data_IF_589279733704
#
_entry.id   IF_589279733704
#
_cell.length_a   1.000
_cell.length_b   1.000
_cell.length_c   1.000
_cell.angle_alpha   90.00
_cell.angle_beta   90.00
_cell.angle_gamma   90.00
#
_symmetry.space_group_name_H-M   'P 1'
#
loop_
_entity.id
_entity.type
_entity.pdbx_description
1 polymer ?
#
# COMPACT_ATOMS: atom_id res chain seq x y z
N UNK A 1 70.78 23.01 10.76
CA UNK A 1 71.13 24.48 11.14
C UNK A 1 70.13 25.55 10.06
N UNK A 2 69.85 26.48 10.64
CA UNK A 2 69.19 27.40 9.61
C UNK A 2 67.79 27.64 9.70
N UNK A 3 67.58 28.44 10.88
CA UNK A 3 66.05 28.94 11.36
C UNK A 3 66.03 30.72 10.92
N UNK A 4 65.06 31.22 10.99
CA UNK A 4 64.24 32.08 10.83
C UNK A 4 64.27 33.11 9.15
N UNK A 5 63.76 34.31 9.64
CA UNK A 5 62.54 35.00 10.23
C UNK A 5 61.77 35.54 9.29
N UNK A 6 60.33 36.13 9.89
CA UNK A 6 59.45 37.23 9.19
C UNK A 6 59.68 38.23 8.79
N UNK A 7 58.57 38.59 7.99
CA UNK A 7 58.12 40.15 8.46
C UNK A 7 56.73 40.05 6.99
N UNK A 8 55.57 41.02 7.63
CA UNK A 8 54.62 41.46 7.88
C UNK A 8 54.90 42.81 6.90
N UNK A 9 53.42 43.17 6.67
CA UNK A 9 52.61 44.33 6.64
C UNK A 9 51.66 44.59 6.45
N UNK A 10 50.93 44.79 7.26
CA UNK A 10 49.35 45.13 7.49
C UNK A 10 49.55 46.50 6.46
N UNK A 11 47.67 46.30 6.00
CA UNK A 11 46.82 47.77 5.99
C UNK A 11 45.14 47.08 5.62
N UNK A 12 44.45 47.16 6.58
CA UNK A 12 43.60 47.88 7.49
C UNK A 12 42.67 48.72 6.34
N UNK A 13 41.04 48.44 6.34
CA UNK A 13 40.05 48.80 5.82
C UNK A 13 38.89 47.83 6.05
N UNK A 14 38.49 48.77 7.54
CA UNK A 14 36.81 48.58 7.24
C UNK A 14 36.12 49.91 7.66
N UNK A 15 35.14 50.39 7.44
CA UNK A 15 33.99 50.37 8.10
C UNK A 15 32.50 49.64 8.32
N UNK A 16 31.64 49.14 8.12
CA UNK A 16 30.67 49.50 9.43
C UNK A 16 29.11 49.41 8.19
N UNK A 17 28.54 48.29 9.07
CA UNK A 17 27.09 48.58 9.80
C UNK A 17 25.94 48.23 8.94
N UNK A 18 25.33 47.53 8.79
CA UNK A 18 23.84 47.56 8.93
C UNK A 18 23.21 46.02 9.84
N UNK A 19 23.35 46.35 11.04
CA UNK A 19 21.89 45.05 11.78
C UNK A 19 20.96 45.07 11.15
N UNK A 20 19.99 44.51 10.69
CA UNK A 20 18.45 44.55 10.57
C UNK A 20 18.06 42.79 10.54
N UNK A 21 18.03 42.46 11.97
CA UNK A 21 16.85 41.22 12.55
C UNK A 21 15.81 42.22 12.01
N UNK A 22 14.62 41.37 11.86
CA UNK A 22 13.11 41.67 11.78
C UNK A 22 12.27 40.19 11.57
N UNK A 23 12.28 39.44 13.02
CA UNK A 23 11.64 38.16 13.04
C UNK A 23 10.76 38.17 11.91
N UNK A 24 9.95 37.39 10.93
CA UNK A 24 9.02 36.55 10.44
C UNK A 24 8.06 35.70 11.40
N UNK A 25 7.26 36.48 12.49
CA UNK A 25 6.66 35.87 13.57
C UNK A 25 4.95 37.01 13.95
N UNK A 26 4.90 37.11 13.04
CA UNK A 26 3.22 37.49 12.64
C UNK A 26 2.77 36.83 11.18
N UNK A 27 1.92 35.80 11.39
CA UNK A 27 1.05 35.60 10.68
C UNK A 27 0.41 33.85 11.50
N UNK A 28 -0.29 34.20 12.44
CA UNK A 28 -1.19 33.52 13.16
C UNK A 28 -2.06 34.63 14.22
N UNK A 29 -3.20 34.80 14.26
CA UNK A 29 -4.42 35.47 14.45
C UNK A 29 -5.27 36.01 13.78
N UNK A 30 -6.27 35.24 13.03
CA UNK A 30 -7.31 36.00 12.69
C UNK A 30 -8.59 35.20 12.34
N UNK A 31 -9.83 34.93 12.68
CA UNK A 31 -10.61 34.24 12.57
C UNK A 31 -11.40 33.22 13.61
N UNK A 32 -11.41 34.08 14.62
CA UNK A 32 -12.90 33.44 15.38
C UNK A 32 -13.67 34.08 15.89
N UNK A 33 -14.80 33.99 16.06
CA UNK A 33 -15.69 34.67 16.35
C UNK A 33 -16.54 35.48 15.52
N UNK A 34 -18.43 35.02 15.94
CA UNK A 34 -19.50 36.02 15.28
C UNK A 34 -19.79 34.85 14.29
N UNK A 35 -20.95 34.24 14.63
CA UNK A 35 -22.17 34.66 14.93
C UNK A 35 -23.38 33.35 15.74
N UNK A 36 -24.03 34.15 17.02
CA UNK A 36 -25.16 33.45 17.54
C UNK A 36 -26.70 34.29 17.88
N UNK A 37 -27.28 32.96 16.74
CA UNK A 37 -28.85 33.10 17.81
C UNK A 37 -29.77 32.24 16.91
N UNK A 38 -30.34 31.35 17.63
CA UNK A 38 -31.61 31.57 17.94
C UNK A 38 -32.92 31.18 16.92
N UNK A 39 -33.74 30.03 17.39
CA UNK A 39 -34.58 29.69 18.81
C UNK A 39 -35.53 28.69 17.55
N UNK A 40 -36.60 28.40 18.50
CA UNK A 40 -37.63 27.87 17.92
C UNK A 40 -38.71 26.43 16.90
N UNK A 41 -38.52 26.08 17.87
CA UNK A 41 -39.82 24.50 17.91
C UNK A 41 -41.10 24.49 16.76
N UNK A 42 -41.52 23.87 16.67
CA UNK A 42 -43.00 23.27 16.40
C UNK A 42 -42.98 21.82 15.91
N UNK A 43 -43.33 20.86 16.34
CA UNK A 43 -44.93 20.53 17.28
C UNK A 43 -45.86 20.09 16.01
N UNK A 44 -46.51 19.08 15.92
CA UNK A 44 -48.11 18.45 15.66
C UNK A 44 -48.54 18.75 14.63
N UNK A 45 -49.50 18.00 13.70
CA UNK A 45 -50.32 17.07 14.08
C UNK A 45 -50.86 15.33 12.91
N UNK A 46 -50.84 14.43 12.98
CA UNK A 46 -51.82 14.01 13.56
C UNK A 46 -52.90 13.53 11.97
N UNK A 47 -52.80 12.60 11.73
CA UNK A 47 -54.02 11.46 11.09
C UNK A 47 -54.88 11.80 10.10
N UNK A 48 -55.28 10.26 9.78
CA UNK A 48 -56.66 9.78 8.80
C UNK A 48 -56.49 9.08 7.88
N UNK A 49 -56.60 7.72 7.83
CA UNK A 49 -58.02 7.21 7.82
C UNK A 49 -58.92 7.02 6.33
N UNK A 50 -59.26 6.84 5.46
CA UNK A 50 -59.76 5.34 5.19
C UNK A 50 -60.41 4.75 3.92
N UNK A 51 -60.23 3.42 3.78
CA UNK A 51 -60.80 2.52 3.21
C UNK A 51 -61.43 2.74 1.61
N UNK A 52 -61.46 1.72 1.02
CA UNK A 52 -61.56 -0.03 0.56
C UNK A 52 -62.00 -0.30 -0.47
N UNK A 53 -62.38 -1.46 -0.30
CA UNK A 53 -62.88 -2.62 -1.93
C UNK A 53 -62.13 -2.97 -2.72
N UNK A 54 -61.61 -4.32 -2.97
CA UNK A 54 -62.38 -5.40 -2.35
C UNK A 54 -63.52 -6.51 -3.37
N UNK A 55 -62.39 -7.23 -4.27
CA UNK A 55 -63.29 -8.55 -5.16
C UNK A 55 -61.95 -9.55 -4.93
N UNK A 56 -62.47 -10.65 -4.49
CA UNK A 56 -61.97 -12.26 -5.34
C UNK A 56 -63.70 -13.12 -5.61
N UNK A 57 -63.46 -14.21 -5.97
CA UNK A 57 -63.38 -14.90 -6.95
C UNK A 57 -63.49 -16.23 -7.24
N UNK A 58 -63.42 -17.01 -7.82
CA UNK A 58 -63.00 -17.61 -8.86
C UNK A 58 -63.61 -18.59 -9.91
N UNK A 59 -63.03 -19.46 -10.84
CA UNK A 59 -62.67 -21.14 -10.75
C UNK A 59 -61.30 -21.70 -11.39
N UNK A 60 -61.56 -22.47 -10.84
CA UNK A 60 -60.06 -23.67 -10.98
C UNK A 60 -59.83 -24.77 -12.13
N UNK A 61 -58.59 -24.38 -12.55
CA UNK A 61 -58.26 -26.29 -12.66
C UNK A 61 -56.31 -26.52 -12.16
N UNK A 62 -56.36 -27.60 -11.73
CA UNK A 62 -55.32 -28.49 -11.57
C UNK A 62 -54.28 -29.08 -13.09
N UNK A 63 -53.10 -28.87 -13.42
CA UNK A 63 -51.91 -29.71 -12.31
C UNK A 63 -50.63 -29.98 -13.15
N UNK A 64 -49.42 -30.46 -12.55
CA UNK A 64 -48.55 -30.45 -13.18
C UNK A 64 -46.63 -29.57 -13.19
N UNK A 65 -46.78 -29.30 -11.80
CA UNK A 65 -45.43 -29.36 -11.48
C UNK A 65 -44.77 -30.16 -11.62
N UNK A 66 -43.09 -30.72 -12.58
CA UNK A 66 -42.64 -31.58 -13.11
C UNK A 66 -41.66 -31.68 -11.59
N UNK A 67 -41.19 -32.66 -11.03
CA UNK A 67 -40.08 -32.52 -9.76
C UNK A 67 -38.52 -32.12 -11.05
N UNK A 68 -38.10 -31.06 -10.10
CA UNK A 68 -36.44 -30.89 -10.44
C UNK A 68 -35.50 -32.25 -10.33
N UNK A 69 -35.66 -33.21 -9.59
CA UNK A 69 -35.21 -34.70 -9.71
C UNK A 69 -35.58 -35.43 -11.20
N UNK A 70 -36.55 -34.65 -11.99
CA UNK A 70 -37.17 -35.50 -12.94
C UNK A 70 -36.26 -35.11 -14.32
N UNK A 71 -35.89 -33.46 -14.33
CA UNK A 71 -34.80 -33.13 -15.08
C UNK A 71 -33.71 -32.91 -14.91
N UNK A 72 -33.08 -33.42 -13.38
CA UNK A 72 -31.73 -34.32 -13.49
C UNK A 72 -31.43 -35.02 -14.32
N UNK A 73 -32.33 -36.09 -13.90
CA UNK A 73 -32.22 -37.90 -14.40
C UNK A 73 -32.30 -38.03 -16.30
N UNK A 74 -33.33 -37.07 -16.91
CA UNK A 74 -33.20 -36.64 -18.11
C UNK A 74 -32.15 -35.91 -18.49
N UNK A 75 -31.32 -35.19 -18.37
CA UNK A 75 -29.76 -34.87 -18.52
C UNK A 75 -28.66 -35.68 -18.26
N UNK A 76 -28.74 -36.56 -17.56
CA UNK A 76 -28.00 -37.83 -16.99
C UNK A 76 -27.85 -38.59 -18.22
N UNK A 77 -29.34 -38.91 -18.07
CA UNK A 77 -29.40 -39.96 -19.54
C UNK A 77 -29.10 -39.59 -21.25
N UNK A 78 -28.94 -38.52 -21.35
CA UNK A 78 -28.91 -37.53 -23.05
C UNK A 78 -27.40 -37.57 -22.65
N UNK A 79 -26.34 -37.38 -21.27
CA UNK A 79 -25.13 -37.07 -21.59
C UNK A 79 -24.55 -38.78 -22.12
N UNK A 80 -24.97 -40.04 -21.35
CA UNK A 80 -24.82 -40.99 -22.05
C UNK A 80 -24.80 -41.78 -23.11
N UNK A 81 -26.01 -40.90 -23.99
CA UNK A 81 -26.32 -41.53 -25.47
C UNK A 81 -25.02 -40.36 -26.25
N UNK A 82 -24.53 -39.57 -25.82
CA UNK A 82 -23.48 -38.43 -27.04
C UNK A 82 -21.92 -38.81 -26.26
N UNK A 83 -21.75 -39.84 -25.74
CA UNK A 83 -20.36 -40.38 -26.09
C UNK A 83 -19.88 -41.58 -26.73
N UNK A 84 -20.62 -41.77 -27.90
CA UNK A 84 -19.83 -42.89 -28.83
C UNK A 84 -19.36 -42.81 -30.30
N UNK A 85 -18.01 -42.46 -30.37
CA UNK A 85 -17.07 -42.53 -31.32
C UNK A 85 -15.46 -42.37 -31.25
N UNK A 86 -14.73 -43.11 -31.04
CA UNK A 86 -13.91 -42.84 -31.14
C UNK A 86 -12.63 -41.88 -31.63
N UNK A 87 -11.62 -42.17 -31.19
CA UNK A 87 -10.39 -42.25 -31.63
C UNK A 87 -9.37 -43.23 -30.92
N UNK A 88 -8.56 -43.88 -31.58
CA UNK A 88 -7.53 -44.80 -30.91
C UNK A 88 -6.02 -44.20 -30.89
N UNK A 89 -5.32 -44.54 -30.04
CA UNK A 89 -3.60 -44.68 -30.26
C UNK A 89 -3.27 -44.83 -28.90
N UNK A 90 -2.84 -45.15 -28.10
CA UNK A 90 -1.83 -46.39 -28.55
C UNK A 90 -0.23 -45.47 -27.68
N UNK A 91 -0.23 -45.76 -26.52
CA UNK A 91 1.52 -45.97 -25.84
C UNK A 91 1.24 -46.19 -24.54
N UNK A 92 1.90 -47.66 -24.24
CA UNK A 92 2.27 -48.06 -22.51
C UNK A 92 3.79 -47.22 -22.52
N UNK A 93 3.95 -47.68 -20.92
CA UNK A 93 4.71 -47.41 -20.26
C UNK A 93 5.32 -46.19 -19.99
N UNK A 94 5.37 -45.54 -18.73
CA UNK A 94 5.97 -45.61 -17.56
C UNK A 94 5.19 -46.22 -16.15
N UNK A 95 5.56 -47.68 -16.26
CA UNK A 95 5.60 -48.21 -14.55
C UNK A 95 6.66 -47.26 -13.83
N UNK A 96 6.84 -47.14 -12.23
CA UNK A 96 7.32 -47.24 -11.65
C UNK A 96 7.73 -45.73 -10.58
N UNK A 97 7.31 -45.73 -9.47
CA UNK A 97 7.70 -45.45 -8.60
C UNK A 97 6.47 -44.12 -7.68
N UNK A 98 5.42 -44.40 -6.96
CA UNK A 98 5.00 -44.31 -6.06
C UNK A 98 6.16 -43.88 -4.71
N UNK A 99 7.04 -42.63 -5.04
CA UNK A 99 7.42 -42.03 -3.47
C UNK A 99 6.50 -40.82 -3.22
N UNK A 100 6.22 -41.17 -2.24
CA UNK A 100 5.68 -39.86 -1.21
C UNK A 100 5.90 -39.01 -1.11
N UNK A 101 5.74 -37.82 -1.00
CA UNK A 101 6.78 -36.27 -1.17
C UNK A 101 4.89 -35.53 -0.52
N UNK A 102 5.21 -35.09 0.50
CA UNK A 102 3.99 -33.93 0.97
C UNK A 102 3.08 -33.35 -0.02
N UNK A 103 1.71 -33.21 0.36
CA UNK A 103 0.86 -32.04 -0.11
C UNK A 103 1.37 -30.66 -0.35
N UNK A 104 1.88 -30.18 -1.29
CA UNK A 104 1.62 -28.73 -1.46
C UNK A 104 0.85 -28.92 -2.60
N UNK A 105 -0.48 -28.93 -2.41
CA UNK A 105 -1.66 -27.97 -3.35
C UNK A 105 -1.02 -26.68 -3.54
N UNK A 106 -0.45 -26.42 -4.48
CA UNK A 106 -0.33 -24.83 -5.30
C UNK A 106 -1.14 -24.71 -5.84
N UNK A 107 -2.15 -24.55 -4.30
CA UNK A 107 -3.28 -23.48 -5.50
C UNK A 107 -3.26 -22.13 -5.31
N UNK A 108 -2.58 -21.61 -6.36
CA UNK A 108 -2.56 -19.99 -6.50
C UNK A 108 -4.42 -19.11 -6.44
N UNK A 109 -4.98 -19.81 -5.55
CA UNK A 109 -5.55 -18.48 -4.98
C UNK A 109 -5.34 -18.24 -3.45
N UNK A 110 -5.50 -16.87 -3.11
CA UNK A 110 -5.51 -16.15 -2.01
C UNK A 110 -5.64 -16.75 -0.95
N UNK A 111 -5.01 -17.06 0.00
CA UNK A 111 -5.28 -17.96 1.36
C UNK A 111 -6.28 -17.27 2.25
N UNK A 112 -7.18 -17.75 2.57
CA UNK A 112 -8.31 -17.21 2.70
C UNK A 112 -8.21 -16.69 4.38
N UNK A 113 -7.15 -16.89 5.04
CA UNK A 113 -6.96 -16.16 6.30
C UNK A 113 -6.35 -14.72 5.80
N UNK A 114 -5.56 -14.89 5.14
CA UNK A 114 -4.58 -13.24 4.56
C UNK A 114 -6.01 -12.34 4.48
N UNK A 115 -6.43 -12.81 3.40
CA UNK A 115 -8.13 -12.45 2.87
C UNK A 115 -8.67 -11.74 4.22
N UNK A 116 -9.14 -12.62 4.78
CA UNK A 116 -10.01 -12.08 6.15
C UNK A 116 -9.13 -10.84 6.92
N UNK A 117 -7.82 -11.22 6.86
CA UNK A 117 -6.82 -10.34 7.60
C UNK A 117 -6.65 -8.94 7.00
N UNK A 118 -6.51 -8.87 5.84
CA UNK A 118 -6.32 -7.75 4.92
C UNK A 118 -8.09 -7.08 5.00
N UNK A 119 -8.99 -7.48 5.12
CA UNK A 119 -10.67 -7.16 4.91
C UNK A 119 -10.24 -6.11 6.30
N UNK A 120 -10.27 -7.00 7.57
CA UNK A 120 -10.09 -6.45 8.87
C UNK A 120 -9.13 -5.09 8.98
N UNK A 121 -8.02 -5.15 7.85
CA UNK A 121 -7.34 -3.83 8.32
C UNK A 121 -7.91 -2.72 7.31
N UNK A 122 -9.13 -2.57 6.47
CA UNK A 122 -9.76 -1.66 5.95
C UNK A 122 -9.34 -0.53 5.30
N UNK A 123 -9.77 0.25 5.53
CA UNK A 123 -9.63 1.53 5.03
C UNK A 123 -8.16 2.25 6.01
N UNK A 124 -7.52 1.47 6.21
CA UNK A 124 -6.21 1.77 7.21
C UNK A 124 -5.24 2.73 6.30
N UNK A 125 -4.96 3.91 6.68
CA UNK A 125 -4.23 4.67 6.26
C UNK A 125 -2.66 4.87 6.08
N UNK A 126 -2.28 4.51 6.90
CA UNK A 126 -0.32 3.92 7.73
C UNK A 126 -0.59 2.27 8.48
N UNK A 127 0.17 1.54 7.43
CA UNK A 127 0.16 0.48 7.78
C UNK A 127 1.62 -0.28 7.82
N UNK A 128 1.82 -1.31 8.95
CA UNK A 128 3.78 -1.73 9.14
C UNK A 128 3.19 -2.98 8.45
N UNK A 129 4.07 -3.18 7.83
CA UNK A 129 4.58 -4.61 7.35
C UNK A 129 6.19 -4.81 8.04
N UNK A 130 5.64 -5.79 9.14
CA UNK A 130 6.36 -6.35 9.66
C UNK A 130 6.94 -7.93 9.31
N UNK A 131 8.22 -8.38 8.94
CA UNK A 131 8.39 -9.57 8.68
C UNK A 131 9.90 -10.08 8.02
N UNK A 132 10.15 -10.87 7.73
CA UNK A 132 11.60 -10.85 6.86
C UNK A 132 11.23 -10.38 5.17
N UNK A 133 12.17 -9.55 5.36
CA UNK A 133 12.36 -8.36 3.51
C UNK A 133 12.54 -9.53 2.85
N UNK A 134 12.64 -9.35 1.17
CA UNK A 134 12.91 -9.97 0.23
C UNK A 134 12.48 -11.07 0.03
N UNK A 135 11.02 -11.36 0.45
CA UNK A 135 10.98 -12.56 0.30
C UNK A 135 9.02 -12.71 -0.46
N UNK A 136 8.30 -13.90 -0.99
CA UNK A 136 7.37 -14.02 -1.69
C UNK A 136 5.67 -13.81 -1.19
N UNK A 137 6.25 -13.38 0.30
CA UNK A 137 5.21 -13.40 1.14
C UNK A 137 5.19 -11.93 1.38
N UNK A 138 6.38 -11.40 1.51
CA UNK A 138 6.12 -9.86 1.74
C UNK A 138 5.99 -9.21 -0.03
N UNK A 139 6.30 -9.39 -1.04
CA UNK A 139 6.12 -9.45 -2.26
C UNK A 139 4.43 -9.18 -2.68
N UNK A 140 3.85 -10.22 -1.90
CA UNK A 140 2.51 -10.73 -2.21
C UNK A 140 1.14 -9.55 -1.25
N UNK A 141 1.81 -9.25 -0.31
CA UNK A 141 1.27 -8.43 0.52
C UNK A 141 1.54 -7.00 0.05
N UNK A 142 2.52 -6.76 -0.13
CA UNK A 142 2.94 -5.43 -0.54
C UNK A 142 2.31 -4.85 -2.16
N UNK A 143 2.11 -5.79 -2.75
CA UNK A 143 0.87 -5.69 -4.08
C UNK A 143 -0.06 -5.47 -3.75
N UNK A 144 -1.24 -6.69 -2.75
CA UNK A 144 -2.47 -6.31 -2.28
C UNK A 144 -2.58 -4.85 -1.89
N UNK A 145 -1.97 -4.46 -1.04
CA UNK A 145 -1.98 -3.39 -0.23
C UNK A 145 -1.97 -2.32 -1.29
N UNK A 146 -1.45 -2.62 -2.53
CA UNK A 146 -1.05 -1.55 -3.57
C UNK A 146 -2.22 -1.76 -4.84
N UNK A 147 -3.45 -2.95 -4.41
CA UNK A 147 -4.30 -2.94 -5.16
C UNK A 147 -5.47 -2.46 -5.21
N UNK A 148 -6.50 -2.53 -6.15
CA UNK A 148 -7.81 -1.50 -5.93
C UNK A 148 -8.38 -2.71 -5.60
N UNK A 149 -9.75 -2.65 -4.73
CA UNK A 149 -10.85 -3.36 -3.95
C UNK A 149 -11.99 -2.95 -4.90
N UNK A 150 -11.59 -1.93 -5.90
CA UNK A 150 -12.88 -1.06 -6.31
C UNK A 150 -12.72 -1.18 -7.99
N UNK A 151 -12.05 -1.77 -8.37
CA UNK A 151 -11.63 -1.51 -9.80
C UNK A 151 -11.03 -0.58 -10.81
N UNK A 152 -11.22 0.68 -10.01
CA UNK A 152 -10.66 1.78 -10.73
C UNK A 152 -9.15 1.70 -10.46
N UNK A 153 -8.60 2.67 -11.65
CA UNK A 153 -6.98 2.44 -11.74
C UNK A 153 -6.54 2.94 -10.23
N UNK A 154 -5.45 2.24 -9.76
CA UNK A 154 -4.53 2.87 -8.89
C UNK A 154 -3.43 3.75 -8.95
N UNK A 155 -3.06 4.95 -8.13
CA UNK A 155 -1.76 5.55 -8.79
C UNK A 155 -0.98 4.90 -7.42
N UNK A 156 0.51 4.92 -7.41
CA UNK A 156 1.42 4.27 -6.95
C UNK A 156 2.75 4.87 -6.79
N UNK A 157 3.17 5.36 -5.59
CA UNK A 157 4.05 6.07 -5.12
C UNK A 157 4.80 4.79 -4.34
N UNK A 158 6.22 4.82 -5.20
CA UNK A 158 7.06 3.86 -4.00
C UNK A 158 8.24 4.49 -3.90
N UNK A 159 8.69 4.53 -2.45
CA UNK A 159 10.00 4.85 -2.11
C UNK A 159 10.93 4.05 -1.97
N UNK A 160 11.87 3.69 -2.64
CA UNK A 160 12.87 2.83 -2.43
C UNK A 160 13.94 3.13 -1.78
N UNK A 161 14.71 2.37 -1.30
CA UNK A 161 16.29 2.82 -0.51
C UNK A 161 17.34 2.06 -0.66
N UNK A 162 17.15 0.19 -0.40
CA UNK A 162 17.90 -0.63 -1.07
C UNK A 162 18.07 -1.14 -1.99
N UNK A 163 17.23 -0.85 -2.81
CA UNK A 163 17.08 -1.60 -4.03
C UNK A 163 16.69 -0.29 -5.05
N UNK A 164 17.18 -0.81 -6.25
CA UNK A 164 17.26 0.45 -7.39
C UNK A 164 15.47 0.25 -8.27
N UNK A 165 15.21 1.35 -8.77
CA UNK A 165 13.96 1.28 -9.42
C UNK A 165 13.22 0.45 -10.12
N UNK A 166 14.21 -0.07 -10.66
CA UNK A 166 14.27 -1.47 -12.22
C UNK A 166 14.05 -2.60 -11.42
N UNK A 167 14.87 -2.87 -10.54
CA UNK A 167 14.24 -4.18 -9.36
C UNK A 167 13.07 -4.22 -8.85
N UNK A 168 12.75 -3.33 -7.84
CA UNK A 168 11.56 -2.64 -7.22
C UNK A 168 10.24 -3.04 -8.48
N UNK A 169 10.20 -2.43 -9.18
CA UNK A 169 9.20 -2.23 -10.35
C UNK A 169 8.75 -3.40 -11.06
N UNK A 170 9.75 -3.83 -11.49
CA UNK A 170 9.83 -5.96 -11.75
C UNK A 170 9.22 -6.56 -10.84
N UNK A 171 9.68 -6.65 -9.50
CA UNK A 171 8.98 -7.56 -8.32
C UNK A 171 7.65 -6.73 -8.69
N UNK A 172 7.27 -5.66 -8.27
CA UNK A 172 5.66 -5.22 -8.35
C UNK A 172 4.83 -5.50 -9.69
N UNK A 173 5.49 -5.74 -10.90
CA UNK A 173 4.93 -5.70 -12.02
C UNK A 173 4.55 -7.61 -12.47
N UNK A 174 5.10 -8.53 -10.71
CA UNK A 174 4.76 -9.87 -11.00
C UNK A 174 3.67 -9.68 -10.38
N UNK A 175 3.74 -9.35 -9.37
CA UNK A 175 2.44 -9.56 -8.61
C UNK A 175 1.17 -8.64 -7.98
N UNK A 176 0.99 -7.36 -8.95
CA UNK A 176 0.26 -6.54 -9.35
C UNK A 176 -0.67 -6.89 -9.71
N UNK A 177 -1.69 -6.68 -9.77
CA UNK A 177 -3.12 -7.19 -10.08
C UNK A 177 -4.05 -6.14 -10.72
N UNK A 178 -4.66 -5.40 -11.56
CA UNK A 178 -5.31 -4.80 -11.97
C UNK A 178 -4.84 -3.40 -12.73
N UNK A 179 -5.70 -2.15 -12.57
CA UNK A 179 -5.42 -1.20 -13.93
C UNK A 179 -4.02 -0.29 -13.15
N UNK A 180 -2.98 0.20 -13.61
CA UNK A 180 -2.44 0.66 -12.96
C UNK A 180 -2.93 2.38 -13.06
N UNK A 181 -2.79 3.48 -12.23
CA UNK A 181 -3.30 5.26 -13.19
C UNK A 181 -1.35 5.40 -12.90
N UNK A 182 -1.34 6.93 -12.38
CA UNK A 182 -0.10 6.97 -11.98
C UNK A 182 0.73 6.34 -11.58
N UNK A 183 2.25 6.54 -11.83
CA UNK A 183 3.32 5.71 -11.43
C UNK A 183 4.96 6.64 -11.19
N UNK A 184 5.22 6.40 -9.56
CA UNK A 184 6.39 7.43 -9.20
C UNK A 184 7.05 6.48 -8.12
N UNK A 185 7.99 6.47 -8.40
CA UNK A 185 9.56 6.04 -7.75
C UNK A 185 10.29 7.23 -7.31
N UNK A 186 10.45 7.01 -6.02
CA UNK A 186 11.73 8.12 -5.21
C UNK A 186 12.40 6.95 -4.96
N UNK A 187 14.17 7.23 -5.75
CA UNK A 187 15.19 6.52 -5.91
C UNK A 187 15.99 6.68 -4.68
N UNK A 188 15.87 6.47 -3.12
CA UNK A 188 17.18 7.12 -2.56
C UNK A 188 18.40 5.98 -2.85
N UNK A 189 19.20 6.32 -3.11
CA UNK A 189 20.17 6.06 -4.04
C UNK A 189 21.41 5.06 -3.03
N UNK A 190 21.19 4.40 -2.39
CA UNK A 190 21.82 3.89 -0.98
C UNK A 190 21.66 2.39 -0.74
N UNK A 191 22.41 1.82 -2.67
CA UNK A 191 22.21 0.71 -2.53
C UNK A 191 23.93 0.78 -3.79
N UNK A 192 24.31 -0.95 -3.45
CA UNK A 192 25.80 -0.59 -3.88
C UNK A 192 26.17 -0.30 -5.43
N UNK A 193 26.88 0.38 -5.97
CA UNK A 193 26.93 1.07 -7.02
C UNK A 193 27.67 0.07 -8.11
N UNK A 194 27.54 -0.93 -8.19
CA UNK A 194 27.61 -2.12 -8.71
C UNK A 194 26.12 -2.52 -9.62
N UNK A 195 24.90 -2.10 -8.76
CA UNK A 195 24.41 -2.66 -9.20
C UNK A 195 23.64 -1.93 -10.77
N UNK A 196 23.17 -2.97 -12.00
CA UNK A 196 23.31 -2.22 -13.30
C UNK A 196 21.43 -1.26 -12.86
N UNK A 197 21.50 0.37 -12.92
CA UNK A 197 20.31 1.07 -12.93
C UNK A 197 19.67 0.65 -14.13
N UNK A 198 19.26 -0.67 -14.44
CA UNK A 198 18.25 -0.82 -15.44
C UNK A 198 17.62 0.74 -15.96
N UNK A 199 17.45 1.23 -17.09
CA UNK A 199 16.70 2.74 -17.34
C UNK A 199 15.46 2.13 -17.76
N UNK A 200 14.24 2.09 -16.75
CA UNK A 200 12.81 1.81 -16.71
C UNK A 200 12.03 2.42 -18.07
N UNK A 201 12.30 1.82 -18.97
CA UNK A 201 11.74 2.60 -20.26
C UNK A 201 9.92 2.87 -20.01
N UNK A 202 9.33 2.00 -19.00
CA UNK A 202 7.63 2.64 -19.12
C UNK A 202 7.21 4.04 -18.79
N UNK A 203 6.07 4.60 -18.41
CA UNK A 203 5.67 5.70 -17.79
C UNK A 203 5.31 5.74 -16.79
N UNK A 204 6.80 5.67 -15.97
CA UNK A 204 6.91 6.06 -14.16
C UNK A 204 7.84 7.16 -14.60
N UNK A 205 7.72 7.97 -13.33
CA UNK A 205 8.33 9.03 -12.99
C UNK A 205 9.35 8.76 -11.76
N UNK A 206 10.21 9.08 -12.08
CA UNK A 206 11.39 8.49 -11.61
C UNK A 206 12.03 9.79 -10.60
N UNK A 207 12.24 9.93 -9.34
CA UNK A 207 12.94 11.04 -8.40
C UNK A 207 13.81 11.00 -7.94
N UNK A 208 15.00 11.26 -8.02
CA UNK A 208 16.46 10.96 -7.07
C UNK A 208 16.70 11.08 -5.81
N UNK A 209 17.33 11.06 -4.89
CA UNK A 209 17.66 10.95 -3.75
C UNK A 209 18.63 10.71 -3.63
N UNK A 210 20.24 11.55 -3.34
CA UNK A 210 21.65 10.63 -3.29
C UNK A 210 21.43 9.88 -2.18
N UNK A 211 21.15 10.66 -1.14
CA UNK A 211 21.64 9.49 0.29
C UNK A 211 20.42 9.70 0.84
N UNK A 212 20.02 8.28 1.86
CA UNK A 212 19.49 8.00 2.70
C UNK A 212 19.63 9.41 4.11
N UNK A 213 20.22 10.06 4.22
CA UNK A 213 20.50 10.71 5.46
C UNK A 213 19.16 11.71 4.66
N UNK A 214 19.32 12.34 4.14
CA UNK A 214 18.24 13.55 3.27
C UNK A 214 16.96 13.36 3.26
N UNK A 215 16.94 12.81 4.77
CA UNK A 215 14.79 12.70 5.03
C UNK A 215 13.95 13.77 4.65
N UNK A 216 15.06 15.01 4.77
CA UNK A 216 13.91 15.91 4.22
C UNK A 216 13.74 16.27 2.73
N UNK A 217 14.60 15.81 1.65
CA UNK A 217 14.52 15.92 0.20
C UNK A 217 13.69 14.38 0.29
N UNK A 218 13.70 13.47 0.90
CA UNK A 218 12.80 12.48 0.49
C UNK A 218 11.38 12.91 1.09
N UNK A 219 11.57 13.68 2.16
CA UNK A 219 9.72 13.95 2.20
C UNK A 219 9.35 15.00 1.38
N UNK A 220 10.04 16.14 0.82
CA UNK A 220 9.51 17.56 -0.01
C UNK A 220 8.88 16.17 -1.32
N UNK A 221 10.08 15.11 -2.08
CA UNK A 221 9.33 14.33 -2.84
C UNK A 221 8.00 13.57 -3.03
N UNK A 222 7.95 13.03 -1.89
CA UNK A 222 6.66 12.50 -1.24
C UNK A 222 5.61 13.29 -1.54
N UNK A 223 5.69 14.30 -0.63
CA UNK A 223 4.86 15.53 -0.68
C UNK A 223 4.42 16.10 -1.76
N UNK A 224 5.01 16.46 -2.60
CA UNK A 224 5.19 17.11 -3.89
C UNK A 224 4.58 16.08 -5.00
N UNK A 225 4.48 14.42 -5.12
CA UNK A 225 4.31 13.82 -6.04
C UNK A 225 2.67 13.43 -5.00
N UNK A 226 2.17 13.79 -4.04
CA UNK A 226 0.90 13.24 -3.33
C UNK A 226 0.22 15.16 -4.07
N UNK A 227 0.84 15.70 -3.80
CA UNK A 227 -0.02 17.33 -4.44
C UNK A 227 -0.16 17.55 -5.61
N UNK A 228 0.83 16.96 -6.75
CA UNK A 228 0.58 16.56 -7.96
C UNK A 228 -0.51 15.72 -8.41
N UNK A 229 -0.95 14.87 -7.40
CA UNK A 229 -2.09 13.48 -7.90
C UNK A 229 -3.30 13.93 -7.04
N UNK A 230 -3.29 15.32 -6.31
CA UNK A 230 -4.87 15.52 -5.43
C UNK A 230 -6.01 15.55 -6.39
N UNK A 231 -5.67 15.64 -7.67
CA UNK A 231 -7.02 15.84 -8.96
C UNK A 231 -7.12 14.90 -9.40
N UNK A 232 -6.18 13.66 -9.19
CA UNK A 232 -6.08 12.73 -10.27
C UNK A 232 -6.96 11.35 -10.08
N UNK A 233 -7.57 10.86 -10.96
CA UNK A 233 -8.54 9.82 -10.58
C UNK A 233 -7.74 8.95 -9.69
N UNK A 234 -8.40 7.85 -8.71
CA UNK A 234 -8.63 6.16 -8.34
C UNK A 234 -7.53 7.03 -6.68
N UNK A 235 -7.40 6.01 -6.12
CA UNK A 235 -6.79 6.16 -4.41
C UNK A 235 -5.36 6.59 -5.20
N UNK A 236 -4.76 6.89 -4.07
CA UNK A 236 -3.41 6.77 -3.90
C UNK A 236 -2.40 5.83 -2.68
N UNK A 237 -1.56 4.40 -3.67
CA UNK A 237 -0.79 3.70 -2.54
C UNK A 237 0.46 4.02 -2.67
N UNK A 238 0.91 4.28 -1.59
CA UNK A 238 2.46 4.60 -1.48
C UNK A 238 3.19 3.63 -0.45
N UNK A 239 3.95 3.04 -1.36
CA UNK A 239 5.05 1.60 -0.67
C UNK A 239 6.37 2.54 -0.07
N UNK A 240 6.42 2.13 1.12
CA UNK A 240 7.89 3.05 1.57
C UNK A 240 8.35 1.60 2.27
N UNK A 241 9.54 1.28 1.23
CA UNK A 241 10.80 -0.10 1.04
C UNK A 241 11.97 0.58 1.69
N UNK A 242 12.38 0.73 2.65
CA UNK A 242 12.17 0.20 3.49
C UNK A 242 12.50 1.22 4.65
N UNK A 243 11.70 0.82 5.82
CA UNK A 243 12.22 1.45 7.27
C UNK A 243 13.28 1.09 7.39
N UNK A 244 13.78 -0.47 7.70
CA UNK A 244 15.11 -0.93 7.63
C UNK A 244 16.05 -0.33 7.47
N UNK A 245 15.88 0.04 6.31
CA UNK A 245 17.03 0.65 5.28
C UNK A 245 17.65 1.93 5.57
N UNK A 246 16.49 2.54 5.98
CA UNK A 246 16.74 4.08 6.59
C UNK A 246 17.41 3.70 7.80
N UNK A 247 16.95 3.01 8.82
CA UNK A 247 17.51 3.07 9.96
C UNK A 247 18.99 2.06 9.74
N UNK A 248 19.84 1.47 8.74
CA UNK A 248 20.78 1.30 8.58
C UNK A 248 21.55 2.31 8.23
N UNK A 249 20.61 3.22 7.60
CA UNK A 249 22.23 4.53 6.47
C UNK A 249 22.20 5.55 7.83
N UNK A 250 20.89 5.97 8.31
CA UNK A 250 20.35 7.17 9.38
C UNK A 250 21.21 6.67 11.13
N UNK A 251 21.85 6.96 11.48
CA UNK A 251 22.62 6.62 12.88
C UNK A 251 21.70 7.38 14.07
N UNK A 252 20.34 8.57 13.82
CA UNK A 252 19.59 8.87 14.48
C UNK A 252 18.33 8.45 14.62
N UNK A 253 18.37 6.91 15.12
CA UNK A 253 16.71 6.71 15.25
C UNK A 253 15.37 7.58 15.37
N UNK A 254 15.87 8.71 16.59
CA UNK A 254 14.68 9.91 17.06
C UNK A 254 14.29 10.60 15.63
N UNK A 255 15.65 11.01 15.04
CA UNK A 255 15.67 12.04 13.68
C UNK A 255 14.39 11.00 12.54
N UNK A 256 14.97 9.52 12.48
CA UNK A 256 14.06 8.42 11.45
C UNK A 256 12.62 8.70 12.30
N UNK A 257 12.57 8.09 13.19
CA UNK A 257 11.03 8.31 13.66
C UNK A 257 10.49 9.33 13.84
N UNK A 258 10.85 10.72 14.07
CA UNK A 258 9.79 11.88 14.13
C UNK A 258 9.91 12.07 12.45
N UNK A 259 10.83 11.85 11.34
CA UNK A 259 10.48 11.54 9.78
C UNK A 259 8.66 10.48 9.72
N UNK A 260 9.04 9.37 9.99
CA UNK A 260 8.39 8.48 9.85
C UNK A 260 6.80 9.37 10.19
N UNK A 261 6.73 9.98 11.42
CA UNK A 261 5.37 10.61 12.15
C UNK A 261 5.13 11.80 11.54
N UNK A 262 6.05 12.68 10.79
CA UNK A 262 4.95 13.91 10.07
C UNK A 262 5.05 13.13 8.52
N UNK A 263 5.84 12.19 7.96
CA UNK A 263 4.99 11.51 6.85
C UNK A 263 4.02 11.32 6.47
N UNK A 264 3.58 10.32 7.76
CA UNK A 264 2.43 9.31 8.03
C UNK A 264 0.93 10.12 7.95
N UNK A 265 1.42 11.38 8.71
CA UNK A 265 0.78 12.64 8.75
C UNK A 265 0.15 13.38 7.80
N UNK A 266 1.33 13.14 6.52
CA UNK A 266 0.97 14.00 5.20
C UNK A 266 0.12 12.94 4.49
N UNK A 267 0.80 11.57 3.99
CA UNK A 267 0.09 10.52 3.68
C UNK A 267 -1.20 10.68 3.32
N UNK A 268 -1.69 10.54 5.02
CA UNK A 268 -2.88 10.53 5.74
C UNK A 268 -3.98 11.94 5.36
N UNK A 269 -3.48 13.06 5.24
CA UNK A 269 -4.04 14.08 5.13
C UNK A 269 -3.88 14.69 3.35
N UNK A 270 -3.55 13.89 2.41
CA UNK A 270 -3.61 13.55 1.08
C UNK A 270 -4.80 12.61 0.53
N UNK A 271 -5.10 11.80 1.19
CA UNK A 271 -6.48 10.81 1.41
C UNK A 271 -6.13 9.51 0.88
N UNK A 272 -4.13 9.33 1.05
CA UNK A 272 -3.25 8.35 0.89
C UNK A 272 -3.06 7.03 1.54
N UNK A 273 -3.14 6.22 1.18
CA UNK A 273 -2.58 4.94 1.75
C UNK A 273 -1.19 4.54 1.53
N UNK A 274 -0.67 4.39 2.41
CA UNK A 274 1.08 4.16 2.88
C UNK A 274 0.77 3.00 3.94
N UNK A 275 1.85 1.81 3.10
CA UNK A 275 2.44 1.04 3.88
C UNK A 275 4.04 0.82 4.07
N UNK A 276 4.17 0.24 5.29
CA UNK A 276 6.18 0.67 5.07
C UNK A 276 6.38 -0.94 5.61
N UNK A 277 7.71 -0.97 4.85
CA UNK A 277 8.48 -2.82 5.53
C UNK A 277 9.24 -2.06 6.43
N UNK A 278 9.20 -3.60 7.61
CA UNK A 278 10.15 -3.39 8.38
C UNK A 278 10.49 -4.87 8.72
N UNK A 279 11.85 -5.26 8.64
CA UNK A 279 12.32 -6.43 8.99
C UNK A 279 13.07 -6.11 10.48
N UNK A 280 12.40 -7.51 11.32
CA UNK A 280 12.00 -7.39 13.04
C UNK A 280 13.41 -7.99 12.86
N UNK A 281 13.77 -8.71 12.20
CA UNK A 281 15.12 -9.74 12.29
C UNK A 281 16.47 -8.57 12.13
N UNK A 282 16.66 -7.61 11.61
CA UNK A 282 17.48 -6.68 11.37
C UNK A 282 17.77 -5.82 12.95
N UNK A 283 17.04 -5.82 13.43
CA UNK A 283 17.20 -4.50 14.74
C UNK A 283 16.78 -5.32 15.70
N UNK A 284 17.09 -4.93 17.34
CA UNK A 284 16.91 -5.03 18.33
C UNK A 284 15.35 -5.22 18.90
N UNK A 285 14.50 -5.79 19.62
CA UNK A 285 13.21 -5.35 20.06
C UNK A 285 12.38 -4.44 20.44
N UNK A 286 13.37 -3.41 21.07
CA UNK A 286 13.21 -2.26 21.56
C UNK A 286 13.18 -1.04 20.26
N UNK A 287 13.94 -1.16 19.27
CA UNK A 287 13.87 -0.62 17.92
C UNK A 287 12.79 -1.12 17.33
N UNK A 288 11.99 -1.88 17.17
CA UNK A 288 11.30 -2.67 16.76
C UNK A 288 9.49 -2.08 17.43
N UNK A 289 9.53 -2.73 18.40
CA UNK A 289 8.56 -2.07 19.38
C UNK A 289 8.61 -0.08 19.20
N UNK A 290 9.30 0.34 19.36
CA UNK A 290 9.48 2.23 19.02
C UNK A 290 8.79 2.52 17.77
N UNK A 291 9.35 1.54 16.85
CA UNK A 291 8.39 1.77 15.21
C UNK A 291 7.95 1.13 15.26
N UNK A 292 6.97 0.46 15.54
CA UNK A 292 5.53 -0.46 15.55
C UNK A 292 4.89 0.70 16.23
N UNK A 293 4.95 1.36 17.49
CA UNK A 293 4.16 2.06 18.25
C UNK A 293 3.58 3.27 17.08
N UNK A 294 4.43 3.97 15.87
CA UNK A 294 4.05 5.10 15.28
C UNK A 294 2.58 4.40 14.54
N UNK A 295 2.14 3.28 14.06
CA UNK A 295 0.96 2.54 13.09
C UNK A 295 0.23 1.66 14.47
N UNK A 296 -1.51 1.89 14.07
CA UNK A 296 -2.34 2.06 14.81
C UNK A 296 -2.72 0.13 13.83
N UNK A 297 -1.76 -0.49 13.09
CA UNK A 297 -2.03 -1.64 12.06
C UNK A 297 -0.64 -1.80 11.95
N UNK A 298 -0.25 -3.34 12.33
CA UNK A 298 0.67 -3.59 12.21
C UNK A 298 0.36 -5.47 11.32
N UNK A 299 0.44 -5.36 10.63
CA UNK A 299 0.82 -7.10 9.65
C UNK A 299 2.11 -7.42 10.12
N UNK A 300 2.24 -8.52 11.18
CA UNK A 300 2.77 -9.60 10.45
C UNK A 300 2.56 -10.14 9.95
N UNK A 301 3.86 -11.15 9.34
CA UNK A 301 4.60 -11.84 8.47
C UNK A 301 5.22 -12.89 8.48
N UNK A 302 5.43 -14.01 8.27
CA UNK A 302 6.36 -14.64 8.17
C UNK A 302 6.64 -15.35 6.74
N UNK A 303 7.55 -16.07 6.56
CA UNK A 303 8.27 -16.44 5.06
C UNK A 303 7.27 -17.51 4.58
N UNK A 304 6.58 -18.19 5.38
CA UNK A 304 5.70 -19.92 5.26
C UNK A 304 4.66 -18.71 4.46
N UNK A 305 4.15 -17.38 4.56
CA UNK A 305 2.74 -16.74 4.21
C UNK A 305 1.61 -16.75 5.20
N UNK A 306 2.22 -17.11 6.92
CA UNK A 306 1.52 -16.78 7.89
C UNK A 306 0.95 -15.12 7.57
N UNK A 307 -0.02 -14.60 7.87
CA UNK A 307 -0.55 -13.40 8.16
C UNK A 307 -1.50 -13.06 9.44
N UNK A 308 -0.66 -12.32 10.41
CA UNK A 308 -1.30 -11.65 11.58
C UNK A 308 -1.93 -10.32 12.20
N UNK A 309 -2.53 -9.19 12.50
CA UNK A 309 -2.84 -8.59 12.79
C UNK A 309 -2.53 -8.34 14.14
N UNK A 310 -1.68 -6.64 14.40
CA UNK A 310 -1.38 -6.35 15.88
C UNK A 310 -1.36 -5.47 16.19
#
# INVERSE_FOLDING_TARGET
MGENDERDSSRRGKPDEDTSSSSLSDLAEDLSSEDASDEASSDTVSSEESSSEGVSPPPTASDQSLSLSELAESLRKRRLEESGSELVSDQSEWDIVTQSADDSDSTSGPDPKTEAVLELVGDASNILLSGQTECAAEESLCSRLMSSSTGDPINLLVVTIGQTPGERLSILQNYLSGPVGNTAVIDVQSYDAGVPSEEYDGPVEIKTVQDATDLRRIGILTSKVLSDWEDSPGQTAVCFHSVSDLLKHVDDQQLVFRFLHVLRGRIHAAGARGHYHLDPTSHDTQVVRTFASLFNTVLEFETDGSVSLN
#
